data_IF_247651719688
#
_entry.id   IF_247651719688
#
_cell.length_a   1.000
_cell.length_b   1.000
_cell.length_c   1.000
_cell.angle_alpha   90.00
_cell.angle_beta   90.00
_cell.angle_gamma   90.00
#
_symmetry.space_group_name_H-M   'P 1'
#
loop_
_entity.id
_entity.type
_entity.pdbx_description
1 polymer ?
#
# COMPACT_ATOMS: atom_id res chain seq x y z
N UNK A 1 22.27 -2.70 6.76
CA UNK A 1 20.85 -2.98 7.14
C UNK A 1 20.08 -1.89 7.79
N UNK A 2 19.23 -1.39 6.90
CA UNK A 2 18.27 -0.39 7.20
C UNK A 2 17.07 -0.64 6.95
N UNK A 3 16.00 -1.39 7.81
CA UNK A 3 14.94 -2.34 7.51
C UNK A 3 14.14 -2.46 8.70
N UNK A 4 14.15 -1.36 9.65
CA UNK A 4 12.80 -1.73 10.80
C UNK A 4 11.64 -1.27 9.71
N UNK A 5 11.02 -1.59 9.71
CA UNK A 5 9.58 -1.11 8.53
C UNK A 5 8.81 -0.31 9.32
N UNK A 6 8.89 0.88 9.37
CA UNK A 6 8.65 2.21 10.14
C UNK A 6 6.52 1.97 9.51
N UNK A 7 6.32 1.26 10.81
CA UNK A 7 4.28 1.29 11.15
C UNK A 7 4.08 2.43 10.89
N UNK A 8 2.80 2.39 10.02
CA UNK A 8 2.13 3.80 9.28
C UNK A 8 1.96 4.54 11.05
N UNK A 9 2.22 5.80 11.27
CA UNK A 9 2.42 6.27 12.73
C UNK A 9 1.42 7.52 12.05
N UNK A 10 0.68 8.21 13.00
CA UNK A 10 -0.09 9.48 13.00
C UNK A 10 -0.35 10.01 14.16
N UNK A 11 0.38 11.51 14.23
CA UNK A 11 -0.01 11.76 15.44
C UNK A 11 -1.41 12.39 15.62
N UNK A 12 -1.92 12.55 16.82
CA UNK A 12 -3.26 13.23 17.21
C UNK A 12 -3.10 14.83 17.44
N UNK A 13 -3.16 15.49 16.82
CA UNK A 13 -3.27 17.52 17.24
C UNK A 13 -4.73 17.66 17.90
N UNK A 14 -5.09 18.56 18.65
CA UNK A 14 -5.55 18.94 19.42
C UNK A 14 -6.97 18.24 19.85
N UNK A 15 -6.37 16.79 20.14
CA UNK A 15 -7.68 15.76 20.62
C UNK A 15 -8.76 15.39 19.71
N UNK A 16 -8.34 16.12 18.72
CA UNK A 16 -9.57 15.61 17.40
C UNK A 16 -9.07 13.88 16.80
N UNK A 17 -9.54 13.06 17.58
CA UNK A 17 -9.23 12.07 17.35
C UNK A 17 -10.03 11.56 15.63
N UNK A 18 -10.93 11.57 15.47
CA UNK A 18 -11.44 11.64 13.89
C UNK A 18 -10.95 11.63 13.03
N UNK A 19 -10.65 13.15 12.99
CA UNK A 19 -9.60 13.62 12.16
C UNK A 19 -8.32 12.45 11.89
N UNK A 20 -7.54 12.12 12.89
CA UNK A 20 -6.37 11.14 13.34
C UNK A 20 -6.94 10.11 12.59
N UNK A 21 -8.15 9.42 12.60
CA UNK A 21 -8.51 8.20 12.58
C UNK A 21 -8.58 8.12 10.90
N UNK A 22 -9.51 8.85 9.98
CA UNK A 22 -8.94 9.43 8.95
C UNK A 22 -7.78 9.17 8.34
N UNK A 23 -6.83 10.51 8.76
CA UNK A 23 -5.82 10.14 7.92
C UNK A 23 -4.75 9.03 8.21
N UNK A 24 -5.11 8.45 9.38
CA UNK A 24 -4.36 7.10 9.57
C UNK A 24 -4.78 5.72 8.76
N UNK A 25 -5.71 5.49 8.32
CA UNK A 25 -6.66 4.73 7.24
C UNK A 25 -6.22 4.83 6.14
N UNK A 26 -6.50 6.32 5.73
CA UNK A 26 -5.55 6.91 4.39
C UNK A 26 -4.12 6.52 4.03
N UNK A 27 -3.34 6.50 5.33
CA UNK A 27 -1.77 6.10 5.23
C UNK A 27 -2.19 4.55 4.74
N UNK A 28 -2.58 3.96 5.90
CA UNK A 28 -2.62 2.81 5.76
C UNK A 28 -2.92 2.37 4.02
N UNK A 29 -3.89 2.24 3.43
CA UNK A 29 -4.12 2.62 2.44
C UNK A 29 -2.96 2.74 1.34
N UNK A 30 -2.18 4.06 1.67
CA UNK A 30 -1.27 4.60 0.70
C UNK A 30 -0.06 3.14 1.16
N UNK A 31 -0.06 2.69 1.93
CA UNK A 31 1.28 2.25 2.43
C UNK A 31 1.19 0.82 2.13
N UNK A 32 -0.17 0.24 0.95
CA UNK A 32 0.11 -0.77 0.35
C UNK A 32 -0.19 -2.29 1.25
N UNK A 33 0.15 -2.18 2.79
CA UNK A 33 0.11 -3.39 3.46
C UNK A 33 -1.36 -4.28 3.34
N UNK A 34 -2.48 -3.66 3.19
CA UNK A 34 -3.49 -4.18 2.72
C UNK A 34 -3.30 -5.12 1.34
N UNK A 35 -2.99 -4.67 0.07
CA UNK A 35 -2.75 -5.31 -0.96
C UNK A 35 -1.57 -6.41 -1.21
N UNK A 36 -0.43 -5.96 -0.37
CA UNK A 36 0.56 -7.34 -0.02
C UNK A 36 0.25 -8.27 0.43
N UNK A 37 -1.00 -7.78 2.00
CA UNK A 37 -1.63 -9.27 2.24
C UNK A 37 -2.18 -9.93 1.69
N UNK A 38 -2.70 -9.38 0.31
CA UNK A 38 -3.78 -10.03 -0.83
C UNK A 38 -3.21 -10.61 -1.26
N UNK A 39 -1.65 -10.65 -2.11
CA UNK A 39 -1.16 -11.23 -2.73
C UNK A 39 -0.44 -12.28 -2.24
N UNK A 40 -0.08 -12.16 -1.09
CA UNK A 40 0.80 -12.84 -0.07
C UNK A 40 -0.29 -14.42 0.33
N UNK A 41 -1.67 -13.89 -0.01
CA UNK A 41 -2.48 -15.22 0.72
C UNK A 41 -2.25 -16.23 -0.16
N UNK A 42 -2.10 -16.85 -1.30
CA UNK A 42 -2.32 -18.01 -1.91
C UNK A 42 -0.77 -17.83 -2.75
N UNK A 43 -0.42 -18.98 -2.81
CA UNK A 43 1.27 -19.21 -3.50
C UNK A 43 0.55 -19.30 -5.20
N UNK A 44 1.63 -18.21 -5.59
CA UNK A 44 1.41 -17.66 -7.11
C UNK A 44 2.53 -18.44 -7.88
N UNK A 45 2.53 -18.80 -8.84
CA UNK A 45 3.89 -19.46 -9.63
C UNK A 45 4.93 -18.11 -9.89
N UNK A 46 5.94 -17.94 -9.97
CA UNK A 46 7.31 -16.48 -10.05
C UNK A 46 6.64 -15.84 -11.22
N UNK A 47 6.42 -17.01 -12.88
CA UNK A 47 6.08 -16.14 -13.49
C UNK A 47 4.42 -15.10 -14.06
N UNK A 48 3.68 -15.90 -13.26
CA UNK A 48 2.23 -15.48 -12.84
C UNK A 48 2.40 -13.60 -11.83
N UNK A 49 3.37 -13.96 -11.23
CA UNK A 49 3.71 -12.77 -10.57
C UNK A 49 4.32 -11.63 -11.13
N UNK A 50 5.50 -11.88 -12.37
CA UNK A 50 5.79 -11.00 -12.85
C UNK A 50 4.97 -10.85 -14.15
N UNK A 51 4.49 -10.99 -14.69
CA UNK A 51 3.49 -10.89 -15.27
C UNK A 51 1.94 -9.73 -14.49
N UNK A 52 1.34 -9.79 -13.77
CA UNK A 52 0.77 -9.40 -13.11
C UNK A 52 1.63 -8.22 -12.84
N UNK A 53 2.87 -8.05 -12.19
CA UNK A 53 3.27 -6.71 -12.04
C UNK A 53 3.75 -5.74 -13.52
N UNK A 54 3.72 -6.40 -14.52
CA UNK A 54 3.84 -5.47 -15.61
C UNK A 54 3.01 -5.00 -16.26
N UNK A 55 1.72 -5.71 -16.12
CA UNK A 55 0.31 -5.08 -16.20
C UNK A 55 0.04 -4.19 -15.48
N UNK A 56 -0.26 -4.25 -13.78
CA UNK A 56 0.07 -2.94 -12.93
C UNK A 56 1.05 -1.93 -13.20
N UNK A 57 1.98 -2.20 -13.53
CA UNK A 57 2.80 -0.78 -14.12
C UNK A 57 2.41 -0.70 -15.48
N UNK A 58 2.03 -1.04 -16.58
CA UNK A 58 1.13 -0.50 -17.57
C UNK A 58 0.13 0.40 -17.64
N UNK A 59 -0.82 -0.40 -16.43
CA UNK A 59 -1.99 0.21 -15.75
C UNK A 59 -2.05 1.67 -15.26
N UNK A 60 -0.88 1.90 -14.63
CA UNK A 60 -0.21 2.68 -14.03
C UNK A 60 0.37 3.89 -14.38
N UNK A 61 1.28 3.61 -15.42
CA UNK A 61 1.67 4.34 -16.63
C UNK A 61 0.43 5.19 -17.38
N UNK A 62 -0.73 4.22 -17.98
CA UNK A 62 -1.43 5.01 -18.53
C UNK A 62 -2.85 5.91 -17.78
N UNK A 63 -2.58 5.65 -16.94
CA UNK A 63 -2.90 6.70 -15.23
C UNK A 63 -2.52 7.78 -15.04
N UNK A 64 -1.12 7.92 -15.17
CA UNK A 64 -0.46 9.16 -15.33
C UNK A 64 -0.59 9.93 -16.10
N UNK A 65 -0.90 9.59 -17.68
CA UNK A 65 -0.59 10.25 -18.84
C UNK A 65 -1.78 10.47 -19.51
N UNK A 66 -2.87 10.29 -18.46
CA UNK A 66 -4.57 11.12 -18.59
C UNK A 66 -4.22 12.16 -17.62
#
# INVERSE_FOLDING_TARGET
>A
MKGGKEMTKVVVSNGNIDVALRKFKAKVAKSGVPSELKKRKFYKKPGVVKREQIEEARKNAHKKHR
#
